data_IF_316799191491
#
_entry.id   IF_316799191491
#
_cell.length_a   1.000
_cell.length_b   1.000
_cell.length_c   1.000
_cell.angle_alpha   90.00
_cell.angle_beta   90.00
_cell.angle_gamma   90.00
#
_symmetry.space_group_name_H-M   'P 1'
#
loop_
_entity.id
_entity.type
_entity.pdbx_description
1 polymer ?
#
# COMPACT_ATOMS: atom_id res chain seq x y z
N UNK A 1 -30.24 22.40 17.37
CA UNK A 1 -28.52 22.26 16.96
C UNK A 1 -27.46 21.80 17.66
N UNK A 2 -27.99 21.03 18.47
CA UNK A 2 -26.85 19.80 19.36
C UNK A 2 -27.16 18.23 18.09
N UNK A 3 -27.90 17.74 17.64
CA UNK A 3 -27.62 16.55 16.84
C UNK A 3 -27.03 16.43 15.75
N UNK A 4 -26.94 17.36 15.10
CA UNK A 4 -26.09 17.88 13.81
C UNK A 4 -24.97 17.40 13.86
N UNK A 5 -24.24 18.02 15.03
CA UNK A 5 -22.79 18.64 15.10
C UNK A 5 -22.30 17.04 16.10
N UNK A 6 -23.31 15.96 17.13
CA UNK A 6 -23.21 14.56 17.00
C UNK A 6 -22.94 14.06 16.14
N UNK A 7 -23.74 13.88 14.88
CA UNK A 7 -23.86 12.96 13.85
C UNK A 7 -22.88 13.36 13.13
N UNK A 8 -22.42 14.52 12.82
CA UNK A 8 -21.15 15.41 12.20
C UNK A 8 -19.92 14.61 13.13
N UNK A 9 -19.56 14.30 14.34
CA UNK A 9 -18.59 13.81 15.10
C UNK A 9 -18.44 12.46 14.96
N UNK A 10 -19.67 11.20 14.93
CA UNK A 10 -19.57 10.34 15.05
C UNK A 10 -19.00 9.75 13.48
N UNK A 11 -19.31 10.27 12.43
CA UNK A 11 -19.18 10.21 11.04
C UNK A 11 -17.35 10.36 11.07
N UNK A 12 -17.49 11.37 11.67
CA UNK A 12 -15.73 11.81 11.53
C UNK A 12 -15.07 10.68 12.34
N UNK A 13 -15.41 10.46 13.55
CA UNK A 13 -14.71 8.97 14.20
C UNK A 13 -15.04 8.32 12.97
N UNK A 14 -16.29 7.39 12.60
CA UNK A 14 -15.69 6.36 11.92
C UNK A 14 -15.00 6.34 10.59
N UNK A 15 -14.77 7.42 10.06
CA UNK A 15 -14.00 7.77 8.69
C UNK A 15 -12.39 7.86 8.73
N UNK A 16 -11.81 8.21 10.31
CA UNK A 16 -10.46 8.38 11.26
C UNK A 16 -10.00 7.17 11.58
N UNK A 17 -11.37 6.24 11.88
CA UNK A 17 -11.61 4.68 12.54
C UNK A 17 -10.92 3.84 11.18
N UNK A 18 -11.84 4.06 10.27
CA UNK A 18 -11.43 3.16 8.36
C UNK A 18 -9.98 3.74 8.49
N UNK A 19 -9.57 4.80 8.38
CA UNK A 19 -8.16 5.30 8.02
C UNK A 19 -7.39 3.81 8.91
N UNK A 20 -7.12 4.00 9.87
CA UNK A 20 -6.64 3.45 10.88
C UNK A 20 -5.93 1.96 10.31
N UNK A 21 -7.02 1.64 9.50
CA UNK A 21 -7.00 0.14 8.70
C UNK A 21 -5.72 0.06 7.66
N UNK A 22 -4.63 -0.06 8.31
CA UNK A 22 -3.35 -0.17 8.10
C UNK A 22 -3.06 0.50 6.30
N UNK A 23 -2.77 1.76 6.70
CA UNK A 23 -1.26 1.85 5.64
C UNK A 23 -0.52 0.98 5.92
N UNK A 24 -0.33 -0.03 4.74
CA UNK A 24 0.88 -0.91 4.46
C UNK A 24 1.59 0.51 4.26
N UNK A 25 3.13 0.21 5.35
CA UNK A 25 4.01 1.15 5.31
C UNK A 25 4.94 0.87 4.03
N UNK A 26 4.90 1.19 3.14
CA UNK A 26 5.26 1.24 1.73
C UNK A 26 6.66 1.06 2.60
N UNK A 27 6.98 0.24 2.67
CA UNK A 27 8.84 0.05 3.01
C UNK A 27 9.45 0.62 1.87
N UNK A 28 10.32 1.54 2.36
CA UNK A 28 11.03 2.05 1.59
C UNK A 28 11.59 2.02 0.08
N UNK A 29 11.20 1.88 -0.71
CA UNK A 29 11.01 1.94 -1.90
C UNK A 29 12.20 0.66 -2.39
N UNK A 30 12.57 -0.60 -2.92
CA UNK A 30 13.36 -1.56 -2.86
C UNK A 30 14.80 -0.68 -3.22
N UNK A 31 15.48 -0.73 -2.42
CA UNK A 31 16.86 0.35 -2.88
C UNK A 31 17.48 -0.12 -3.99
N UNK A 32 17.43 -1.71 -4.21
CA UNK A 32 17.87 -2.63 -4.94
C UNK A 32 17.18 -2.21 -6.29
N UNK A 33 17.66 -2.26 -7.62
CA UNK A 33 17.71 -2.38 -8.76
C UNK A 33 17.13 -4.03 -9.60
N UNK A 34 16.20 -4.09 -10.32
CA UNK A 34 16.40 -5.94 -11.27
C UNK A 34 16.64 -5.56 -12.19
N UNK A 35 17.55 -6.32 -12.81
CA UNK A 35 17.76 -6.94 -13.56
C UNK A 35 17.38 -7.80 -14.71
N UNK A 36 17.00 -8.83 -14.12
CA UNK A 36 16.13 -9.97 -14.91
C UNK A 36 15.20 -10.27 -14.45
N UNK A 37 14.26 -10.71 -15.26
CA UNK A 37 12.89 -10.81 -15.13
C UNK A 37 12.51 -12.28 -15.36
N UNK A 38 11.57 -13.26 -14.74
CA UNK A 38 10.73 -13.90 -14.85
C UNK A 38 9.52 -13.69 -16.36
N UNK A 39 10.25 -14.59 -16.90
CA UNK A 39 9.11 -14.96 -18.12
C UNK A 39 7.75 -15.74 -18.01
N UNK A 40 7.88 -16.65 -16.47
CA UNK A 40 7.01 -17.04 -16.44
C UNK A 40 5.95 -16.64 -15.34
N UNK A 41 4.56 -16.99 -15.14
CA UNK A 41 3.44 -16.32 -13.97
C UNK A 41 4.24 -17.42 -12.69
N UNK A 42 4.11 -16.76 -11.76
CA UNK A 42 4.81 -17.34 -10.36
C UNK A 42 3.19 -17.61 -10.17
N UNK A 43 3.25 -19.17 -9.28
CA UNK A 43 2.27 -19.65 -8.72
C UNK A 43 1.54 -18.62 -7.55
N UNK A 44 0.36 -18.20 -7.53
CA UNK A 44 -0.11 -17.19 -6.42
C UNK A 44 -0.16 -17.95 -4.75
N UNK A 45 -0.03 -18.94 -4.91
CA UNK A 45 -0.04 -19.58 -3.43
C UNK A 45 1.58 -19.61 -2.71
N UNK A 46 2.24 -19.40 -3.77
CA UNK A 46 3.50 -18.87 -3.23
C UNK A 46 4.03 -17.68 -3.37
N UNK A 47 3.25 -16.46 -3.69
CA UNK A 47 3.72 -15.01 -3.73
C UNK A 47 3.23 -14.65 -2.40
N UNK A 48 4.09 -14.10 -1.58
CA UNK A 48 3.73 -13.81 -0.07
C UNK A 48 3.94 -11.97 -0.18
N UNK A 49 4.58 -11.73 -0.86
CA UNK A 49 4.05 -10.06 -1.04
C UNK A 49 5.02 -9.55 -2.38
N UNK A 50 4.78 -8.16 -2.87
CA UNK A 50 5.86 -7.68 -3.75
C UNK A 50 5.75 -6.46 -3.56
N UNK A 51 7.28 -5.88 -4.13
CA UNK A 51 7.70 -4.61 -4.27
C UNK A 51 8.11 -3.80 -5.27
N UNK A 52 7.95 -2.55 -5.74
CA UNK A 52 8.30 -2.08 -6.75
C UNK A 52 9.90 -1.30 -6.27
N UNK A 53 10.46 -1.61 -7.62
CA UNK A 53 11.96 -0.78 -7.67
C UNK A 53 12.14 0.70 -7.72
N UNK A 54 13.17 1.10 -6.98
CA UNK A 54 13.15 2.66 -7.15
C UNK A 54 13.52 3.32 -8.02
N UNK A 55 12.92 4.70 -8.43
CA UNK A 55 12.63 5.84 -9.72
C UNK A 55 14.48 5.85 -9.57
N UNK A 56 15.44 5.92 -9.13
CA UNK A 56 16.31 5.85 -9.81
C UNK A 56 17.36 4.83 -10.09
N UNK A 57 16.52 3.63 -10.57
CA UNK A 57 16.56 2.70 -11.39
C UNK A 57 16.62 3.10 -13.06
N UNK A 58 17.40 2.29 -13.86
CA UNK A 58 17.55 2.35 -15.22
C UNK A 58 15.97 1.86 -16.04
N UNK A 59 15.28 0.76 -15.12
CA UNK A 59 14.17 0.10 -15.50
C UNK A 59 13.14 -0.21 -14.24
N UNK A 60 12.27 0.13 -14.73
CA UNK A 60 11.11 -0.18 -13.90
C UNK A 60 10.96 -1.55 -13.44
N UNK A 61 10.33 -2.24 -11.98
CA UNK A 61 9.83 -3.72 -11.95
C UNK A 61 9.34 -3.85 -10.55
N UNK A 62 9.00 -5.02 -10.67
CA UNK A 62 8.20 -5.66 -9.85
C UNK A 62 8.82 -7.50 -9.22
#
# INVERSE_FOLDING_TARGET
>A
MMGLSVASAVILASLLSLHLGTATRGTDIAKTCCFQHSHKSLPWTRVQSYEFTSSSCSQQAV
#
